data_IF_916271829775
#
_entry.id   IF_916271829775
#
_cell.length_a   1.000
_cell.length_b   1.000
_cell.length_c   1.000
_cell.angle_alpha   90.00
_cell.angle_beta   90.00
_cell.angle_gamma   90.00
#
_symmetry.space_group_name_H-M   'P 1'
#
loop_
_entity.id
_entity.type
_entity.pdbx_description
1 polymer ?
#
# COMPACT_ATOMS: atom_id res chain seq x y z
N UNK A 1 -14.73 -10.06 4.80
CA UNK A 1 -14.64 -8.82 4.18
C UNK A 1 -13.62 -7.84 3.31
N UNK A 2 -13.68 -7.22 2.76
CA UNK A 2 -12.63 -6.18 2.33
C UNK A 2 -13.12 -4.89 2.37
N UNK A 3 -12.32 -3.59 2.43
CA UNK A 3 -12.99 -2.21 2.59
C UNK A 3 -12.20 -1.61 1.66
N UNK A 4 -12.77 -1.20 0.54
CA UNK A 4 -11.43 -0.26 -0.01
C UNK A 4 -11.21 1.39 0.68
N UNK A 5 -10.30 1.52 -0.08
CA UNK A 5 -9.75 2.78 0.23
C UNK A 5 -11.48 4.15 0.23
N UNK A 6 -11.30 4.32 -1.14
CA UNK A 6 -12.35 5.22 -1.72
C UNK A 6 -12.73 4.91 -2.97
N UNK A 7 -11.71 4.07 -3.50
CA UNK A 7 -11.80 3.73 -5.30
C UNK A 7 -12.72 2.50 -5.25
N UNK A 8 -12.84 2.14 -6.75
CA UNK A 8 -13.31 1.31 -7.20
C UNK A 8 -13.02 -0.08 -7.04
N UNK A 9 -13.63 -1.02 -6.88
CA UNK A 9 -13.26 -2.52 -7.27
C UNK A 9 -12.94 -2.75 -8.82
N UNK A 10 -12.83 -1.79 -9.34
CA UNK A 10 -12.45 -1.81 -11.00
C UNK A 10 -11.00 -0.60 -11.57
N UNK A 11 -10.70 -0.38 -10.58
CA UNK A 11 -9.63 0.87 -10.79
C UNK A 11 -8.10 0.38 -11.29
N UNK A 12 -8.20 -1.05 -11.59
CA UNK A 12 -7.17 -1.80 -12.83
C UNK A 12 -5.86 -1.08 -11.78
N UNK A 13 -5.86 -1.62 -10.58
CA UNK A 13 -5.08 -1.15 -9.32
C UNK A 13 -5.02 -1.95 -8.00
N UNK A 14 -5.08 -1.38 -6.78
CA UNK A 14 -4.85 -2.18 -5.67
C UNK A 14 -5.84 -2.58 -5.26
N UNK A 15 -7.15 -2.13 -4.85
CA UNK A 15 -8.70 -2.12 -4.79
C UNK A 15 -8.65 -3.63 -5.41
N UNK A 16 -8.88 -3.22 -6.75
CA UNK A 16 -9.34 -4.68 -7.51
C UNK A 16 -8.21 -5.28 -7.29
N UNK A 17 -7.22 -5.37 -7.39
CA UNK A 17 -6.10 -6.48 -6.97
C UNK A 17 -6.80 -7.21 -5.73
N UNK A 18 -6.80 -6.39 -4.74
CA UNK A 18 -7.01 -7.29 -3.36
C UNK A 18 -8.65 -7.52 -3.33
N UNK A 19 -9.83 -7.01 -3.96
CA UNK A 19 -10.73 -7.99 -3.51
C UNK A 19 -10.63 -9.18 -4.61
N UNK A 20 -10.14 -8.85 -5.68
CA UNK A 20 -10.11 -10.59 -6.69
C UNK A 20 -9.33 -11.40 -6.02
N UNK A 21 -8.42 -11.05 -5.49
CA UNK A 21 -7.32 -12.23 -4.38
C UNK A 21 -8.05 -12.73 -3.27
N UNK A 22 -9.01 -11.50 -2.81
CA UNK A 22 -10.02 -12.47 -1.60
C UNK A 22 -10.77 -12.75 -1.85
N UNK A 23 -11.67 -12.51 -3.18
CA UNK A 23 -12.94 -13.83 -4.21
C UNK A 23 -11.99 -14.93 -4.29
N UNK A 24 -11.45 -15.00 -4.93
CA UNK A 24 -10.45 -16.48 -5.39
C UNK A 24 -10.19 -17.13 -4.29
N UNK A 25 -9.81 -16.73 -3.22
CA UNK A 25 -9.26 -17.23 -1.58
C UNK A 25 -10.82 -17.32 -1.36
N UNK A 26 -11.39 -16.74 -1.13
CA UNK A 26 -12.92 -17.10 -0.38
C UNK A 26 -13.59 -18.19 -1.08
N UNK A 27 -13.67 -18.23 -2.43
CA UNK A 27 -14.58 -19.01 -3.22
C UNK A 27 -13.82 -20.55 -3.10
N UNK A 28 -12.13 -20.80 -3.36
CA UNK A 28 -12.00 -21.52 -2.64
C UNK A 28 -11.71 -22.50 -1.39
N UNK A 29 -12.00 -21.45 -0.37
CA UNK A 29 -11.98 -22.24 0.97
C UNK A 29 -13.59 -22.35 1.06
N UNK A 30 -14.51 -22.00 0.32
CA UNK A 30 -15.76 -21.94 1.01
C UNK A 30 -16.36 -21.06 1.74
N UNK A 31 -15.36 -19.49 2.12
CA UNK A 31 -16.21 -19.04 3.08
C UNK A 31 -16.76 -18.25 2.28
N UNK A 32 -17.64 -16.98 3.11
CA UNK A 32 -18.30 -15.74 2.55
C UNK A 32 -17.43 -14.38 2.45
N UNK A 33 -17.83 -14.06 1.53
CA UNK A 33 -17.04 -12.64 0.86
C UNK A 33 -17.95 -11.37 0.76
N UNK A 34 -17.69 -10.50 1.18
CA UNK A 34 -18.37 -9.16 0.66
C UNK A 34 -17.43 -7.91 0.63
N UNK A 35 -18.13 -7.03 -0.20
CA UNK A 35 -16.88 -5.60 -0.05
C UNK A 35 -17.97 -4.69 0.26
N UNK A 36 -16.87 -3.89 0.78
CA UNK A 36 -17.66 -1.98 1.26
C UNK A 36 -17.27 -1.28 0.88
N UNK A 37 -17.57 0.12 0.22
CA UNK A 37 -16.75 0.85 -0.16
C UNK A 37 -17.30 2.19 0.52
N UNK A 38 -16.50 3.18 1.35
CA UNK A 38 -16.67 4.06 1.54
C UNK A 38 -17.12 5.31 0.80
N UNK A 39 -18.52 5.99 0.59
CA UNK A 39 -18.91 7.09 0.45
C UNK A 39 -18.22 8.09 0.34
N UNK A 40 -16.89 8.13 0.61
CA UNK A 40 -15.56 9.49 0.62
C UNK A 40 -14.45 8.88 1.19
N UNK A 41 -13.71 9.74 1.06
CA UNK A 41 -11.65 9.94 1.31
C UNK A 41 -11.89 10.53 3.20
N UNK A 42 -12.74 9.79 3.44
CA UNK A 42 -12.26 9.85 5.41
C UNK A 42 -12.38 9.00 5.99
N UNK A 43 -11.46 8.91 7.02
CA UNK A 43 -11.48 8.09 8.04
C UNK A 43 -12.67 7.32 8.86
N UNK A 44 -13.65 8.68 9.14
CA UNK A 44 -14.83 8.05 9.33
C UNK A 44 -15.98 7.27 8.19
N UNK A 45 -15.68 7.41 6.86
CA UNK A 45 -16.51 7.15 6.55
C UNK A 45 -15.98 5.47 6.25
N UNK A 46 -14.85 5.20 6.25
CA UNK A 46 -14.15 3.92 6.36
C UNK A 46 -14.24 3.59 8.14
N UNK A 47 -14.65 3.91 9.27
CA UNK A 47 -14.47 3.16 10.43
C UNK A 47 -16.01 2.77 9.90
N UNK A 48 -17.06 3.78 9.32
CA UNK A 48 -18.42 3.32 9.06
C UNK A 48 -19.10 1.95 8.11
N UNK A 49 -17.52 1.85 7.28
CA UNK A 49 -17.74 0.47 6.56
C UNK A 49 -17.15 -0.44 7.73
N UNK A 50 -16.18 -0.27 8.25
CA UNK A 50 -15.81 -1.50 9.44
C UNK A 50 -17.16 -2.03 10.43
N UNK A 51 -17.89 -0.57 10.71
CA UNK A 51 -18.95 -1.17 11.62
C UNK A 51 -20.00 -2.08 11.22
N UNK A 52 -20.39 -1.47 9.54
CA UNK A 52 -21.01 -2.50 8.82
C UNK A 52 -20.51 -4.18 8.29
N UNK A 53 -19.37 -3.86 8.27
CA UNK A 53 -18.93 -5.76 8.21
C UNK A 53 -18.88 -6.15 9.45
N UNK A 54 -18.90 -5.54 10.11
CA UNK A 54 -19.17 -6.47 11.40
C UNK A 54 -19.87 -6.46 12.15
N UNK A 55 -21.08 -5.59 11.78
CA UNK A 55 -22.76 -5.96 12.27
C UNK A 55 -23.01 -7.33 10.99
N UNK A 56 -22.68 -7.14 9.64
CA UNK A 56 -23.51 -8.29 9.16
C UNK A 56 -22.17 -9.77 9.41
N UNK A 57 -20.97 -9.74 10.23
CA UNK A 57 -20.76 -10.89 11.27
C UNK A 57 -19.52 -11.21 10.60
N UNK A 58 -18.82 -10.67 9.97
CA UNK A 58 -17.84 -10.89 9.16
C UNK A 58 -16.42 -10.56 10.10
N UNK A 59 -15.63 -11.34 10.40
CA UNK A 59 -14.95 -11.82 11.11
C UNK A 59 -12.86 -11.47 11.02
N UNK A 60 -12.81 -11.14 9.47
CA UNK A 60 -12.28 -10.92 8.83
C UNK A 60 -11.99 -9.34 8.04
N UNK A 61 -11.30 -8.65 8.25
CA UNK A 61 -11.27 -7.56 7.25
C UNK A 61 -10.14 -6.94 6.40
N UNK A 62 -9.82 -7.20 5.18
CA UNK A 62 -8.74 -6.68 4.45
C UNK A 62 -8.95 -5.08 4.33
N UNK A 63 -7.95 -4.13 4.08
CA UNK A 63 -8.08 -2.94 4.05
C UNK A 63 -6.31 -2.74 3.21
N UNK A 64 -7.03 -2.33 1.93
CA UNK A 64 -5.75 -2.14 1.27
C UNK A 64 -5.40 -0.95 1.26
N UNK A 65 -4.45 -0.16 1.93
CA UNK A 65 -3.63 1.19 1.46
C UNK A 65 -3.35 1.84 2.61
N UNK A 66 -2.57 2.86 2.39
CA UNK A 66 -2.01 3.62 3.96
C UNK A 66 -3.15 4.53 4.52
N UNK A 67 -4.08 4.68 4.09
CA UNK A 67 -4.99 5.57 4.72
C UNK A 67 -6.20 5.10 5.57
N UNK A 68 -5.63 3.58 5.45
CA UNK A 68 -6.37 2.70 6.72
C UNK A 68 -5.98 2.64 8.10
N UNK A 69 -4.47 3.27 8.07
CA UNK A 69 -3.83 4.00 9.09
C UNK A 69 -4.61 4.36 10.89
N UNK A 70 -5.42 5.62 10.39
CA UNK A 70 -6.02 5.40 11.27
C UNK A 70 -7.59 5.24 11.57
N UNK A 71 -8.18 4.76 10.13
CA UNK A 71 -9.09 3.37 10.79
C UNK A 71 -8.77 2.35 11.91
N UNK A 72 -7.32 2.30 11.48
CA UNK A 72 -6.95 0.79 12.75
C UNK A 72 -7.06 1.39 14.06
N UNK A 73 -6.47 2.23 14.25
CA UNK A 73 -6.53 2.89 15.09
C UNK A 73 -7.81 3.16 16.14
N UNK A 74 -8.35 3.63 15.40
CA UNK A 74 -9.98 3.87 16.13
C UNK A 74 -10.76 2.48 15.95
N UNK A 75 -10.61 1.00 15.60
CA UNK A 75 -11.48 0.15 15.31
C UNK A 75 -10.77 -1.24 15.97
N UNK A 76 -9.20 -0.82 15.62
CA UNK A 76 -8.70 -2.41 16.47
C UNK A 76 -9.20 -3.00 17.80
N UNK A 77 -9.15 -1.94 18.38
CA UNK A 77 -9.54 -2.45 19.77
C UNK A 77 -10.88 -2.47 20.71
N UNK A 78 -11.40 -1.66 19.47
CA UNK A 78 -13.59 -1.57 19.75
C UNK A 78 -13.52 -3.13 19.52
N UNK A 79 -13.02 -4.06 18.41
CA UNK A 79 -13.31 -4.96 17.93
C UNK A 79 -12.36 -6.55 18.06
N UNK A 80 -11.71 -6.47 19.34
CA UNK A 80 -11.03 -6.98 19.69
C UNK A 80 -11.24 -8.59 19.12
N UNK A 81 -12.13 -9.34 18.61
CA UNK A 81 -12.50 -10.82 18.15
C UNK A 81 -12.48 -10.84 16.48
N UNK A 82 -11.93 -9.29 15.84
CA UNK A 82 -12.05 -9.30 14.33
C UNK A 82 -10.43 -8.91 14.05
N UNK A 83 -10.42 -10.24 13.17
CA UNK A 83 -8.73 -9.62 12.56
C UNK A 83 -8.80 -8.81 11.49
N UNK A 84 -8.19 -7.87 11.10
CA UNK A 84 -7.86 -6.83 10.70
C UNK A 84 -6.24 -6.60 10.01
N UNK A 85 -6.50 -6.96 8.61
CA UNK A 85 -5.22 -7.13 7.80
C UNK A 85 -5.44 -6.04 6.68
N UNK A 86 -3.98 -5.47 7.01
CA UNK A 86 -3.22 -4.14 6.35
C UNK A 86 -2.77 -4.26 5.48
N UNK A 87 -3.10 -3.92 4.18
CA UNK A 87 -2.10 -3.77 3.26
C UNK A 87 -1.33 -2.57 2.63
N UNK A 88 -0.17 -2.26 2.48
CA UNK A 88 0.57 -0.95 2.69
C UNK A 88 0.30 -0.31 3.75
N UNK A 89 0.40 -0.34 4.90
CA UNK A 89 0.63 0.29 5.91
C UNK A 89 1.42 -0.17 6.97
N UNK A 90 2.27 0.83 7.12
CA UNK A 90 3.70 1.01 7.61
C UNK A 90 4.02 1.74 9.36
N UNK A 91 4.33 1.01 10.02
CA UNK A 91 4.79 1.61 11.90
C UNK A 91 4.66 3.46 11.43
N UNK A 92 5.46 4.19 10.22
CA UNK A 92 5.22 5.29 10.02
C UNK A 92 4.24 6.03 9.91
N UNK A 93 2.90 5.41 9.24
CA UNK A 93 1.53 5.35 9.22
C UNK A 93 0.62 5.92 10.35
N UNK A 94 1.12 4.72 11.06
CA UNK A 94 0.01 4.27 12.37
C UNK A 94 1.12 5.00 13.39
N UNK A 95 1.91 5.96 13.16
CA UNK A 95 3.21 6.69 14.14
C UNK A 95 3.70 5.87 15.26
N UNK A 96 5.50 6.39 15.62
CA UNK A 96 6.02 5.97 16.07
C UNK A 96 6.39 4.75 17.40
N UNK A 97 5.06 5.71 17.90
CA UNK A 97 5.06 5.30 19.34
C UNK A 97 3.86 4.37 19.61
N UNK A 98 2.80 3.97 18.60
CA UNK A 98 1.76 3.16 18.14
C UNK A 98 2.11 2.05 18.11
N UNK A 99 1.32 1.22 19.29
CA UNK A 99 1.22 -0.25 19.81
C UNK A 99 0.52 -0.81 18.85
N UNK A 100 1.05 -1.90 18.21
CA UNK A 100 0.01 -2.80 17.12
C UNK A 100 -0.51 -3.63 17.71
N UNK A 101 -2.03 -3.91 17.44
CA UNK A 101 -2.93 -4.82 18.62
C UNK A 101 -2.59 -5.83 18.08
N UNK A 102 -2.55 -7.25 18.96
CA UNK A 102 -2.40 -8.85 18.41
C UNK A 102 -3.25 -9.33 17.07
N UNK A 103 -4.77 -8.53 16.91
CA UNK A 103 -5.84 -8.95 15.98
C UNK A 103 -5.22 -8.03 14.39
N UNK A 104 -4.38 -7.38 14.61
CA UNK A 104 -3.62 -6.69 13.41
C UNK A 104 -2.64 -7.25 12.82
N UNK A 105 -2.77 -7.79 11.21
CA UNK A 105 -1.58 -7.91 10.81
C UNK A 105 -1.14 -6.64 9.47
N UNK A 106 -0.19 -6.04 9.70
CA UNK A 106 0.14 -5.28 8.66
C UNK A 106 1.48 -5.90 7.68
N UNK A 107 1.05 -5.61 6.41
CA UNK A 107 2.07 -6.24 5.09
C UNK A 107 2.34 -4.49 4.45
N UNK A 108 4.00 -4.28 4.16
CA UNK A 108 4.23 -3.66 3.35
C UNK A 108 5.07 -4.21 2.38
N UNK A 109 5.39 -3.37 1.46
CA UNK A 109 6.07 -4.32 0.02
C UNK A 109 7.67 -3.88 0.34
N UNK A 110 8.18 -4.58 -0.41
CA UNK A 110 9.83 -4.03 -0.70
C UNK A 110 10.11 -3.10 -2.42
N UNK A 111 9.23 -1.81 -2.10
CA UNK A 111 8.98 -1.09 -3.53
C UNK A 111 10.39 -0.75 -3.91
N UNK A 112 11.33 -0.43 -3.10
CA UNK A 112 12.61 -0.24 -3.22
C UNK A 112 13.59 -1.03 -4.71
N UNK A 113 12.92 -2.25 -4.40
CA UNK A 113 13.21 -3.74 -5.99
C UNK A 113 12.54 -3.00 -6.80
N UNK A 114 11.36 -2.71 -6.92
CA UNK A 114 10.88 -2.45 -8.17
C UNK A 114 11.01 -0.98 -8.68
N UNK A 115 11.70 -0.22 -7.26
CA UNK A 115 12.01 1.36 -8.14
C UNK A 115 14.02 0.69 -8.63
N UNK A 116 14.64 0.35 -8.01
CA UNK A 116 15.52 0.22 -8.36
C UNK A 116 15.81 -0.68 -9.81
N UNK A 117 14.88 -1.67 -9.97
CA UNK A 117 14.93 -2.51 -11.11
C UNK A 117 14.62 -1.12 -12.18
N UNK A 118 13.42 -0.23 -11.80
CA UNK A 118 12.91 0.73 -13.15
C UNK A 118 14.55 1.89 -13.29
N UNK A 119 15.21 2.24 -12.61
CA UNK A 119 16.05 3.32 -12.16
C UNK A 119 17.22 2.77 -13.38
N UNK A 120 17.56 1.81 -12.99
CA UNK A 120 18.78 0.51 -13.32
C UNK A 120 18.35 -0.05 -14.86
N UNK A 121 17.48 0.09 -15.12
CA UNK A 121 16.80 -0.23 -16.85
C UNK A 121 16.84 1.08 -17.47
N UNK A 122 16.53 1.93 -16.63
CA UNK A 122 16.34 3.35 -17.41
C UNK A 122 17.89 3.94 -17.82
N UNK A 123 18.83 3.76 -17.07
CA UNK A 123 19.83 4.20 -17.89
C UNK A 123 21.04 2.91 -18.54
N UNK A 124 20.24 1.36 -18.24
CA UNK A 124 20.70 0.67 -19.30
C UNK A 124 20.03 0.91 -20.62
N UNK A 125 19.07 1.61 -20.53
CA UNK A 125 18.16 2.04 -21.99
C UNK A 125 18.53 3.30 -22.34
N UNK A 126 19.79 4.01 -21.84
CA UNK A 126 20.54 5.06 -22.65
C UNK A 126 19.60 6.14 -22.26
N UNK A 127 19.24 6.59 -20.92
CA UNK A 127 18.64 7.67 -20.35
C UNK A 127 19.58 8.76 -19.05
N UNK A 128 19.82 9.88 -19.44
CA UNK A 128 20.74 9.81 -18.76
C UNK A 128 20.66 11.27 -17.63
N UNK A 129 19.13 11.88 -17.93
CA UNK A 129 17.95 12.83 -17.50
C UNK A 129 16.98 12.24 -16.74
N UNK A 130 17.09 12.14 -15.59
CA UNK A 130 16.18 10.90 -14.86
C UNK A 130 15.81 12.06 -13.63
N UNK A 131 14.12 11.80 -13.60
CA UNK A 131 13.40 12.12 -12.48
C UNK A 131 12.33 10.97 -11.90
N UNK A 132 11.91 11.39 -10.32
CA UNK A 132 11.35 10.78 -9.78
C UNK A 132 10.04 12.26 -9.30
N UNK A 133 9.12 11.86 -9.52
CA UNK A 133 8.05 12.39 -9.31
C UNK A 133 7.11 11.75 -8.39
N UNK A 134 7.16 11.97 -6.84
CA UNK A 134 6.17 11.70 -6.16
C UNK A 134 4.69 11.83 -5.87
N UNK A 135 3.51 11.63 -6.03
CA UNK A 135 2.66 12.26 -5.42
C UNK A 135 2.63 12.81 -3.77
N UNK A 136 2.88 12.19 -3.01
CA UNK A 136 3.39 12.85 -1.51
C UNK A 136 4.40 11.56 -0.78
N UNK A 137 5.18 12.19 0.05
CA UNK A 137 6.26 11.55 0.95
C UNK A 137 5.76 10.21 1.91
N UNK A 138 5.19 9.17 1.59
CA UNK A 138 4.40 8.52 2.27
C UNK A 138 5.70 7.44 2.32
N UNK A 139 5.80 6.46 3.22
CA UNK A 139 6.83 5.56 2.85
C UNK A 139 6.91 4.74 1.83
N UNK A 140 6.05 4.26 1.40
CA UNK A 140 6.07 3.72 0.17
C UNK A 140 6.84 4.27 -1.33
N UNK A 141 6.32 5.56 -1.16
CA UNK A 141 6.46 5.97 -2.36
C UNK A 141 8.22 6.83 -2.13
N UNK A 142 8.19 7.12 -1.23
CA UNK A 142 9.66 7.60 -0.60
C UNK A 142 10.82 6.23 -1.07
N UNK A 143 10.52 5.20 -0.65
CA UNK A 143 11.17 3.47 -1.19
C UNK A 143 10.80 3.64 -2.70
N UNK A 144 10.07 3.57 -3.45
CA UNK A 144 10.17 2.88 -4.64
C UNK A 144 11.02 4.60 -5.53
N UNK A 145 11.27 5.77 -4.78
CA UNK A 145 12.12 6.78 -5.47
C UNK A 145 13.44 7.05 -4.71
N UNK A 146 13.69 6.25 -3.74
CA UNK A 146 15.27 5.52 -3.15
C UNK A 146 15.52 4.50 -3.62
N UNK A 147 14.68 3.83 -4.07
CA UNK A 147 14.99 2.53 -4.86
C UNK A 147 16.11 3.06 -6.44
N UNK A 148 14.76 3.66 -7.61
CA UNK A 148 15.30 4.59 -8.66
C UNK A 148 16.41 4.88 -8.49
N UNK A 149 16.88 5.77 -7.60
CA UNK A 149 17.49 6.42 -7.21
C UNK A 149 19.20 5.97 -7.47
N UNK A 150 18.85 4.61 -6.32
CA UNK A 150 20.52 3.60 -6.54
C UNK A 150 20.14 2.49 -7.44
N UNK A 151 19.05 2.61 -8.52
CA UNK A 151 19.59 1.67 -9.40
C UNK A 151 20.35 2.02 -10.64
N UNK A 152 19.82 3.48 -10.99
CA UNK A 152 20.23 4.02 -11.78
C UNK A 152 21.35 4.02 -11.54
N UNK A 153 22.44 5.02 -10.46
CA UNK A 153 23.29 5.08 -10.08
C UNK A 153 24.32 3.68 -10.30
N UNK A 154 23.57 2.57 -9.86
CA UNK A 154 24.15 1.31 -10.30
C UNK A 154 24.51 1.00 -11.38
N UNK A 155 24.00 1.34 -12.13
CA UNK A 155 23.99 0.86 -13.98
C UNK A 155 24.84 2.24 -14.96
N UNK A 156 24.98 3.55 -14.19
CA UNK A 156 26.02 4.18 -14.31
C UNK A 156 27.19 3.70 -14.06
N UNK A 157 27.35 3.60 -12.92
CA UNK A 157 28.84 2.79 -12.57
C UNK A 157 28.99 1.87 -13.72
N UNK A 158 28.09 0.97 -13.52
CA UNK A 158 28.70 -0.03 -14.44
C UNK A 158 29.06 0.00 -15.51
N UNK A 159 28.47 1.04 -16.10
CA UNK A 159 28.16 1.83 -18.46
C UNK A 159 29.60 2.69 -17.78
N UNK A 160 30.22 3.30 -16.89
CA UNK A 160 31.41 4.30 -16.79
C UNK A 160 31.15 6.30 -16.97
N UNK A 161 29.54 5.88 -16.44
CA UNK A 161 28.87 7.15 -17.57
C UNK A 161 28.44 7.81 -15.65
N UNK A 162 28.61 7.69 -14.97
CA UNK A 162 28.39 8.15 -13.32
C UNK A 162 28.41 9.68 -13.41
N UNK A 163 28.89 10.46 -14.13
CA UNK A 163 29.19 11.69 -14.00
C UNK A 163 28.32 12.68 -15.15
N UNK A 164 27.35 11.59 -16.01
CA UNK A 164 26.24 12.24 -16.67
C UNK A 164 25.31 11.75 -16.88
N UNK A 165 25.18 11.37 -15.26
CA UNK A 165 23.24 10.80 -15.05
C UNK A 165 23.48 11.84 -14.46
N UNK A 166 22.21 12.88 -14.25
CA UNK A 166 21.04 13.90 -13.96
C UNK A 166 20.21 13.34 -12.97
N UNK A 167 19.92 13.69 -11.90
CA UNK A 167 18.64 12.80 -11.29
C UNK A 167 17.96 13.86 -10.57
N UNK A 168 16.74 14.49 -10.52
CA UNK A 168 15.81 15.09 -10.08
C UNK A 168 14.76 13.99 -9.10
N UNK A 169 14.32 14.86 -7.87
CA UNK A 169 13.31 14.53 -6.97
C UNK A 169 12.53 14.95 -6.39
N UNK A 170 11.05 15.13 -6.68
CA UNK A 170 9.76 16.21 -5.97
C UNK A 170 8.96 15.36 -6.00
N UNK A 171 7.76 16.27 -4.95
CA UNK A 171 7.06 15.42 -4.58
C UNK A 171 5.97 16.63 -4.79
#
# INVERSE_FOLDING_TARGET
AMITDYGDITDQSFNQTTYEACQEFCDAEGLQFEYYKPAGDSTAERVAMVDAAVADGYNVIVMPGYAFAETIKETAELYPDVTFIALDVAQGDLGEDYTLPSNVYCAVYQEELCGYMAGYAAVKLGYTHLGVLGGMAVPAVQRFGYGFVQGADAAAVEMGIADQVVMEYAY
#
